data_IF_833944645208
#
_entry.id   IF_833944645208
#
_cell.length_a   1.000
_cell.length_b   1.000
_cell.length_c   1.000
_cell.angle_alpha   90.00
_cell.angle_beta   90.00
_cell.angle_gamma   90.00
#
_symmetry.space_group_name_H-M   'P 1'
#
loop_
_entity.id
_entity.type
_entity.pdbx_description
1 polymer ?
#
# COMPACT_ATOMS: atom_id res chain seq x y z
N UNK A 1 16.17 -28.77 56.94
CA UNK A 1 15.25 -28.42 56.11
C UNK A 1 15.93 -27.09 55.43
N UNK A 2 15.75 -27.14 53.82
CA UNK A 2 15.77 -26.17 53.23
C UNK A 2 15.07 -26.06 51.71
N UNK A 3 14.19 -24.93 52.17
CA UNK A 3 13.11 -24.25 51.13
C UNK A 3 13.35 -24.67 49.78
N UNK A 4 13.22 -25.53 48.73
CA UNK A 4 13.19 -25.45 47.38
C UNK A 4 12.30 -25.09 46.64
N UNK A 5 11.97 -23.37 46.00
CA UNK A 5 11.90 -23.12 44.83
C UNK A 5 10.71 -23.93 43.52
N UNK A 6 9.22 -23.47 43.64
CA UNK A 6 8.87 -23.70 42.38
C UNK A 6 9.52 -23.45 41.20
N UNK A 7 9.27 -24.19 40.12
CA UNK A 7 9.35 -24.39 39.07
C UNK A 7 8.25 -24.08 38.42
N UNK A 8 7.56 -22.53 38.18
CA UNK A 8 6.70 -22.22 36.89
C UNK A 8 7.43 -21.53 35.92
N UNK A 9 7.50 -22.29 34.62
CA UNK A 9 7.92 -21.67 33.48
C UNK A 9 7.32 -22.92 32.49
N UNK A 10 6.16 -22.94 32.12
CA UNK A 10 5.80 -23.03 30.80
C UNK A 10 5.00 -22.24 30.25
N UNK A 11 4.89 -22.00 28.86
CA UNK A 11 3.79 -21.45 27.88
C UNK A 11 4.24 -20.02 27.64
N UNK A 12 4.99 -19.81 26.79
CA UNK A 12 4.89 -18.00 26.17
C UNK A 12 5.65 -18.20 24.92
N UNK A 13 5.86 -19.12 23.97
CA UNK A 13 6.89 -19.05 22.75
C UNK A 13 5.55 -18.85 22.09
N UNK A 14 5.27 -17.38 21.83
CA UNK A 14 4.45 -16.91 20.98
C UNK A 14 5.30 -17.17 19.51
N UNK A 15 5.44 -17.89 18.39
CA UNK A 15 5.56 -18.31 17.20
C UNK A 15 5.33 -16.81 16.98
N UNK A 16 6.67 -16.18 16.63
CA UNK A 16 6.80 -15.22 15.63
C UNK A 16 6.86 -15.78 14.33
N UNK A 17 5.57 -16.09 13.38
CA UNK A 17 5.21 -16.25 12.13
C UNK A 17 6.86 -15.05 11.73
N UNK A 18 7.44 -15.75 10.71
CA UNK A 18 8.47 -14.93 9.95
C UNK A 18 7.52 -13.77 9.15
N UNK A 19 7.69 -12.91 9.06
CA UNK A 19 7.19 -11.72 8.66
C UNK A 19 7.13 -12.08 7.17
N UNK A 20 6.59 -12.74 6.38
CA UNK A 20 6.65 -13.39 4.95
C UNK A 20 7.17 -12.07 4.04
N UNK A 21 8.76 -11.96 4.17
CA UNK A 21 8.89 -11.00 3.43
C UNK A 21 8.84 -11.80 1.61
N UNK A 22 8.17 -10.91 1.50
CA UNK A 22 7.73 -11.09 -0.41
C UNK A 22 9.53 -9.80 -1.16
N UNK A 23 9.82 -11.18 -2.02
CA UNK A 23 10.91 -10.09 -3.14
C UNK A 23 10.57 -9.41 -4.11
N UNK A 24 10.87 -8.08 -4.27
CA UNK A 24 10.79 -7.77 -6.05
C UNK A 24 10.89 -8.70 -6.75
N UNK A 25 10.19 -8.71 -7.77
CA UNK A 25 10.82 -10.01 -8.56
C UNK A 25 11.34 -8.85 -10.19
N UNK A 26 10.60 -7.63 -10.52
CA UNK A 26 11.29 -6.55 -11.18
C UNK A 26 10.85 -5.45 -10.76
N UNK A 27 11.41 -4.48 -12.04
CA UNK A 27 11.08 -3.29 -11.90
C UNK A 27 10.55 -2.81 -13.09
N UNK A 28 9.39 -2.45 -13.23
CA UNK A 28 8.79 -2.12 -14.74
C UNK A 28 9.39 0.26 -14.81
N UNK A 29 9.29 -0.17 -15.52
CA UNK A 29 9.29 1.84 -16.59
C UNK A 29 8.14 1.11 -18.00
N UNK A 30 7.47 2.23 -17.82
CA UNK A 30 6.58 2.80 -18.96
C UNK A 30 6.76 4.42 -19.23
N UNK A 31 6.99 4.78 -20.39
CA UNK A 31 7.16 5.52 -20.91
C UNK A 31 5.50 5.82 -21.08
N UNK A 32 5.39 6.91 -21.66
CA UNK A 32 4.09 7.57 -21.55
C UNK A 32 3.03 8.79 -21.56
N UNK A 33 1.99 9.14 -22.00
CA UNK A 33 1.46 10.02 -21.32
C UNK A 33 0.26 9.75 -20.63
N UNK A 34 -0.28 10.22 -19.42
CA UNK A 34 -1.39 8.98 -18.38
C UNK A 34 -1.78 9.98 -17.39
N UNK A 35 -3.20 9.81 -17.54
CA UNK A 35 -4.13 10.94 -16.50
C UNK A 35 -3.50 10.30 -15.07
N UNK A 36 -3.49 11.34 -14.67
CA UNK A 36 -2.79 11.61 -12.96
C UNK A 36 -4.02 11.91 -11.74
N UNK A 37 -3.65 11.68 -10.69
CA UNK A 37 -4.48 11.92 -9.10
C UNK A 37 -3.33 12.30 -8.65
N UNK A 38 -3.90 13.67 -7.98
CA UNK A 38 -3.01 13.97 -7.03
C UNK A 38 -4.59 13.81 -5.43
N UNK A 39 -3.82 12.60 -4.86
CA UNK A 39 -4.26 12.53 -3.17
C UNK A 39 -3.71 12.88 -2.09
N UNK A 40 -4.05 14.27 -1.68
CA UNK A 40 -3.24 14.34 -0.35
C UNK A 40 -4.32 13.58 0.61
N UNK A 41 -2.88 13.40 1.90
CA UNK A 41 -3.59 12.66 3.19
C UNK A 41 -4.62 13.31 4.34
N UNK A 42 -4.67 13.38 5.21
CA UNK A 42 -4.76 13.60 6.55
C UNK A 42 -3.86 14.17 7.08
N UNK A 43 -2.59 13.05 6.86
CA UNK A 43 -1.52 13.42 7.67
C UNK A 43 -0.59 14.61 6.43
N UNK A 44 -1.00 15.08 5.88
CA UNK A 44 -0.51 16.60 4.99
C UNK A 44 0.45 15.66 3.59
N UNK A 45 0.86 14.48 3.61
CA UNK A 45 1.63 14.22 2.66
C UNK A 45 1.06 13.93 1.53
N UNK A 46 1.26 13.83 0.19
CA UNK A 46 0.91 13.61 -1.13
C UNK A 46 1.74 12.76 -1.88
N UNK A 47 0.27 11.62 -2.73
CA UNK A 47 0.58 10.50 -3.84
C UNK A 47 0.12 11.05 -5.16
N UNK A 48 0.78 11.41 -6.31
CA UNK A 48 0.42 11.26 -7.62
C UNK A 48 0.75 9.80 -7.97
N UNK A 49 -0.41 9.43 -8.50
CA UNK A 49 -0.70 7.97 -9.17
C UNK A 49 -2.01 8.28 -10.60
N UNK A 50 -1.16 7.14 -11.21
CA UNK A 50 -1.83 7.07 -12.40
C UNK A 50 -3.62 6.25 -12.12
N UNK A 51 -4.73 6.89 -13.36
CA UNK A 51 -5.92 6.41 -13.06
C UNK A 51 -6.07 4.88 -13.03
N UNK A 52 -5.40 4.06 -13.20
CA UNK A 52 -5.79 2.77 -12.95
C UNK A 52 -5.27 2.23 -11.74
N UNK A 53 -4.59 3.01 -10.65
CA UNK A 53 -3.85 2.44 -9.49
C UNK A 53 -5.44 2.19 -8.73
N UNK A 54 -5.17 0.87 -8.04
CA UNK A 54 -5.95 0.28 -6.61
C UNK A 54 -5.52 0.25 -5.77
N UNK A 55 -6.34 0.79 -4.52
CA UNK A 55 -6.50 1.46 -3.21
C UNK A 55 -6.87 0.68 -2.35
N UNK A 56 -6.72 0.25 -0.94
CA UNK A 56 -7.20 -0.55 -0.11
C UNK A 56 -7.81 0.32 1.04
N UNK A 57 -9.15 0.29 0.83
CA UNK A 57 -10.00 0.76 2.06
C UNK A 57 -10.13 0.02 2.97
N UNK A 58 -10.60 1.03 4.36
CA UNK A 58 -10.49 0.28 5.88
C UNK A 58 -12.08 -0.74 5.73
N UNK A 59 -12.28 -0.58 4.86
CA UNK A 59 -13.52 -1.89 4.39
C UNK A 59 -12.95 -3.47 4.00
N UNK A 60 -11.83 -3.36 3.48
CA UNK A 60 -11.15 -4.09 2.86
C UNK A 60 -11.18 -4.31 1.10
N UNK A 61 -11.67 -3.73 0.99
CA UNK A 61 -11.93 -3.32 -0.72
C UNK A 61 -11.08 -3.03 -1.38
N UNK A 62 -10.90 -3.21 -2.65
CA UNK A 62 -9.80 -2.38 -3.68
C UNK A 62 -10.70 -1.66 -4.12
N UNK A 63 -10.72 -0.09 -4.34
CA UNK A 63 -11.29 0.66 -5.06
C UNK A 63 -9.64 1.46 -5.96
N UNK A 64 -10.13 1.84 -7.24
CA UNK A 64 -9.93 2.20 -8.27
C UNK A 64 -9.86 3.98 -7.67
N UNK A 65 -8.28 4.56 -8.09
CA UNK A 65 -8.43 5.98 -7.80
C UNK A 65 -9.46 6.63 -8.17
N UNK A 66 -10.07 6.45 -9.52
CA UNK A 66 -11.25 7.49 -9.83
C UNK A 66 -12.60 7.29 -9.12
N UNK A 67 -12.48 6.05 -8.25
CA UNK A 67 -13.85 5.73 -7.48
C UNK A 67 -13.19 6.33 -6.22
N UNK A 68 -12.55 6.96 -5.71
CA UNK A 68 -12.11 7.46 -4.37
C UNK A 68 -12.74 8.56 -4.16
N UNK A 69 -13.01 8.91 -2.85
CA UNK A 69 -13.94 10.14 -2.60
C UNK A 69 -12.87 10.99 -1.17
N UNK A 70 -13.03 12.23 -1.15
CA UNK A 70 -13.31 12.91 0.14
C UNK A 70 -13.53 12.14 0.81
N UNK A 71 -12.75 11.98 1.88
CA UNK A 71 -12.97 11.16 3.48
C UNK A 71 -12.86 9.43 3.48
N UNK A 72 -12.59 8.95 2.24
CA UNK A 72 -12.14 7.51 1.99
C UNK A 72 -10.93 7.13 3.05
N UNK A 73 -11.23 6.17 3.82
CA UNK A 73 -9.94 5.82 4.65
C UNK A 73 -9.09 4.84 3.98
N UNK A 74 -7.65 4.91 3.84
CA UNK A 74 -7.03 4.35 2.99
C UNK A 74 -6.32 3.10 3.85
N UNK A 75 -6.09 1.89 3.85
CA UNK A 75 -5.56 1.06 4.64
C UNK A 75 -3.53 1.20 4.39
N UNK A 76 -2.74 1.89 5.80
CA UNK A 76 -1.60 1.60 6.18
C UNK A 76 -1.45 0.95 6.67
N UNK A 77 0.13 1.28 7.00
CA UNK A 77 1.48 0.24 7.75
C UNK A 77 1.09 1.02 8.81
N UNK A 78 0.32 2.26 9.23
CA UNK A 78 0.19 2.68 10.82
C UNK A 78 -1.29 2.67 11.13
N UNK A 79 -2.53 1.97 10.25
CA UNK A 79 -3.60 2.14 10.43
C UNK A 79 -4.29 3.12 9.28
N UNK A 80 -5.45 2.93 9.36
CA UNK A 80 -6.41 3.62 8.21
C UNK A 80 -5.74 5.36 8.24
N UNK A 81 -5.76 6.05 7.11
CA UNK A 81 -5.70 7.52 6.98
C UNK A 81 -6.56 7.90 5.53
N UNK A 82 -7.11 8.98 6.54
CA UNK A 82 -8.40 9.96 5.44
C UNK A 82 -7.84 10.64 4.10
N UNK A 83 -8.67 10.41 3.15
CA UNK A 83 -8.40 11.18 2.41
C UNK A 83 -8.70 12.80 2.46
N UNK A 84 -7.92 13.91 2.37
CA UNK A 84 -8.36 15.19 2.72
C UNK A 84 -8.62 15.86 1.25
N UNK A 85 -7.78 15.78 0.11
CA UNK A 85 -8.60 15.99 -0.90
C UNK A 85 -7.78 15.28 -2.29
N UNK A 86 -8.69 14.95 -3.34
CA UNK A 86 -8.22 14.12 -4.71
C UNK A 86 -8.75 14.87 -5.58
N UNK A 87 -7.99 14.98 -6.71
CA UNK A 87 -7.93 15.78 -7.69
C UNK A 87 -7.27 15.05 -8.93
N UNK A 88 -8.42 14.94 -9.80
CA UNK A 88 -7.34 14.73 -11.30
C UNK A 88 -6.84 16.01 -11.73
N UNK A 89 -5.52 15.64 -12.54
CA UNK A 89 -4.92 17.19 -13.29
C UNK A 89 -5.50 16.91 -14.44
N UNK A 90 -5.44 18.28 -14.58
CA UNK A 90 -6.19 18.85 -16.11
C UNK A 90 -5.35 18.30 -17.20
N UNK A 91 -3.84 18.41 -17.43
CA UNK A 91 -2.66 17.99 -17.99
C UNK A 91 -2.65 17.04 -17.40
N UNK A 92 -2.35 15.86 -18.05
CA UNK A 92 -1.67 14.37 -18.10
C UNK A 92 -0.56 14.77 -17.86
N UNK A 93 0.05 13.47 -17.58
CA UNK A 93 1.63 13.47 -17.12
C UNK A 93 1.96 12.71 -18.14
N UNK A 94 3.13 13.38 -18.29
CA UNK A 94 4.00 12.99 -19.73
C UNK A 94 5.48 12.69 -19.68
N UNK A 95 5.85 11.45 -18.99
CA UNK A 95 7.06 10.35 -18.37
C UNK A 95 7.43 9.30 -18.08
N UNK A 96 8.27 8.73 -17.36
CA UNK A 96 8.13 7.48 -16.95
C UNK A 96 7.46 7.18 -15.64
N UNK A 97 6.69 6.03 -15.32
CA UNK A 97 6.04 5.62 -14.01
C UNK A 97 6.57 4.65 -13.84
N UNK A 98 6.71 4.26 -12.90
CA UNK A 98 8.00 3.11 -12.23
C UNK A 98 6.62 2.33 -11.29
N UNK A 99 6.75 1.15 -11.93
CA UNK A 99 5.59 -0.30 -10.77
C UNK A 99 6.65 -1.17 -10.66
N UNK A 100 6.15 -1.77 -9.53
CA UNK A 100 6.59 -2.92 -8.70
C UNK A 100 6.15 -4.51 -9.32
N UNK A 101 6.92 -5.21 -9.41
CA UNK A 101 6.39 -6.96 -9.75
C UNK A 101 6.75 -7.20 -8.37
N UNK A 102 5.99 -7.65 -7.95
CA UNK A 102 6.25 -9.00 -6.58
C UNK A 102 6.12 -10.22 -6.65
N UNK A 103 7.23 -11.25 -6.09
CA UNK A 103 7.17 -12.49 -6.33
C UNK A 103 5.91 -12.75 -5.53
N UNK A 104 4.73 -13.99 -6.28
CA UNK A 104 3.89 -14.23 -5.68
C UNK A 104 3.06 -13.30 -5.49
N UNK A 105 2.93 -11.90 -5.39
CA UNK A 105 1.52 -11.00 -5.38
C UNK A 105 1.73 -10.18 -6.24
N UNK A 106 0.76 -9.30 -6.17
CA UNK A 106 -0.18 -7.90 -6.37
C UNK A 106 -0.42 -6.72 -5.57
N UNK A 107 0.55 -6.66 -4.51
CA UNK A 107 0.27 -5.90 -3.24
C UNK A 107 1.65 -5.24 -2.69
N UNK A 108 2.32 -3.86 -2.30
CA UNK A 108 2.83 -3.89 -1.61
C UNK A 108 2.28 -2.15 -1.17
N UNK A 109 3.16 -1.69 0.00
CA UNK A 109 2.92 -0.11 0.25
C UNK A 109 3.96 0.93 -0.25
N UNK A 110 3.55 1.71 -0.71
CA UNK A 110 4.02 2.98 -0.99
C UNK A 110 4.05 4.41 0.11
N UNK A 111 4.37 5.24 -0.38
CA UNK A 111 4.73 6.29 -0.06
C UNK A 111 5.42 6.69 1.78
N UNK A 112 5.29 8.06 2.07
CA UNK A 112 5.77 7.96 3.72
C UNK A 112 5.03 7.49 4.54
N UNK A 113 3.77 7.28 4.45
CA UNK A 113 2.42 6.47 5.06
C UNK A 113 2.27 5.18 4.87
N UNK A 114 3.28 4.76 3.92
CA UNK A 114 2.65 3.47 3.36
C UNK A 114 1.68 2.74 3.12
N UNK A 115 0.88 3.30 2.15
CA UNK A 115 -0.38 2.87 1.98
C UNK A 115 -0.54 1.99 0.84
N UNK A 116 -1.52 0.72 1.34
CA UNK A 116 -1.64 -0.50 0.99
C UNK A 116 -2.08 -0.10 -0.75
N UNK A 117 -1.38 -0.45 -1.91
CA UNK A 117 -1.88 -0.15 -3.29
C UNK A 117 -1.71 -1.57 -4.15
N UNK A 118 -2.31 -2.13 -5.29
CA UNK A 118 -2.26 -2.82 -6.37
C UNK A 118 -1.11 -2.59 -7.38
N UNK A 119 0.14 -3.26 -7.47
CA UNK A 119 0.66 -3.01 -9.03
C UNK A 119 -0.09 -3.24 -9.78
N UNK A 120 0.45 -1.95 -11.16
CA UNK A 120 0.12 -2.13 -12.20
C UNK A 120 0.35 -3.50 -13.11
N UNK A 121 -0.64 -3.85 -13.50
CA UNK A 121 -0.50 -5.02 -14.51
C UNK A 121 -0.78 -4.34 -15.83
N UNK A 122 0.48 -4.20 -17.11
CA UNK A 122 -0.39 -3.31 -18.31
C UNK A 122 -1.01 -4.53 -18.84
N UNK A 123 -1.97 -3.98 -19.67
CA UNK A 123 -2.81 -5.28 -20.66
C UNK A 123 -1.87 -6.20 -21.31
N UNK A 124 -1.97 -7.41 -21.20
CA UNK A 124 -1.27 -7.92 -22.31
C UNK A 124 -1.95 -8.16 -23.63
N UNK A 125 -1.44 -7.83 -24.14
CA UNK A 125 -1.56 -7.86 -26.06
C UNK A 125 -1.66 -9.14 -25.86
#
# INVERSE_FOLDING_TARGET
QKVGRLDATDAASCLQKPACLKEIESIHVYQGTYDYYDIVLETGNRINVVNTHYFLIASDRWVLVQDLKVGSKLQSLKGPISIKTISKREEPFTDRLYNLEIKGGDRYFVGKDGLAVRGYEAPRH
#
